data_IF_980638489011
#
_entry.id   IF_980638489011
#
_cell.length_a   1.000
_cell.length_b   1.000
_cell.length_c   1.000
_cell.angle_alpha   90.00
_cell.angle_beta   90.00
_cell.angle_gamma   90.00
#
_symmetry.space_group_name_H-M   'P 1'
#
loop_
_entity.id
_entity.type
_entity.pdbx_description
1 polymer ?
#
# COMPACT_ATOMS: atom_id res chain seq x y z
N UNK A 1 -7.70 4.62 13.94
CA UNK A 1 -7.73 3.51 14.88
C UNK A 1 -6.49 2.53 14.99
N UNK A 2 -5.76 1.99 15.57
CA UNK A 2 -4.64 1.33 15.87
C UNK A 2 -4.56 0.00 15.06
N UNK A 3 -6.22 -0.29 15.42
CA UNK A 3 -6.25 -1.91 15.07
C UNK A 3 -6.35 -1.47 13.40
N UNK A 4 -7.28 -0.86 12.88
CA UNK A 4 -7.41 -0.98 11.55
C UNK A 4 -5.92 -0.49 10.82
N UNK A 5 -5.08 0.44 11.49
CA UNK A 5 -3.74 0.64 10.40
C UNK A 5 -3.00 -0.75 11.02
N UNK A 6 -2.68 -1.27 12.11
CA UNK A 6 -2.40 -2.71 12.40
C UNK A 6 -2.81 -3.62 10.42
N UNK A 7 -3.77 -3.85 10.43
CA UNK A 7 -4.33 -4.49 9.51
C UNK A 7 -3.83 -3.95 7.87
N UNK A 8 -3.86 -2.86 7.99
CA UNK A 8 -3.13 -2.53 6.39
C UNK A 8 -1.94 -2.34 6.19
N UNK A 9 -0.94 -2.06 7.51
CA UNK A 9 0.44 -2.82 7.13
C UNK A 9 0.46 -3.79 7.05
N UNK A 10 0.02 -4.73 7.83
CA UNK A 10 0.07 -6.03 7.25
C UNK A 10 -0.15 -6.74 6.20
N UNK A 11 -1.36 -6.07 5.50
CA UNK A 11 -1.78 -6.19 4.05
C UNK A 11 -0.20 -5.91 2.93
N UNK A 12 -0.02 -4.65 3.62
CA UNK A 12 0.93 -4.27 2.83
C UNK A 12 2.17 -5.07 2.29
N UNK A 13 2.39 -5.86 3.94
CA UNK A 13 3.87 -6.64 4.52
C UNK A 13 3.41 -7.59 3.29
N UNK A 14 2.28 -8.21 4.11
CA UNK A 14 1.88 -9.50 3.01
C UNK A 14 2.13 -9.38 1.56
N UNK A 15 1.74 -8.17 0.97
CA UNK A 15 1.74 -8.22 -0.64
C UNK A 15 3.28 -8.25 -1.08
N UNK A 16 4.04 -7.29 -0.31
CA UNK A 16 5.43 -6.81 -1.24
C UNK A 16 6.23 -8.25 -0.61
N UNK A 17 6.06 -8.97 0.67
CA UNK A 17 6.76 -10.31 0.47
C UNK A 17 6.05 -11.33 -0.96
N UNK A 18 4.83 -11.46 -1.31
CA UNK A 18 4.47 -12.30 -2.28
C UNK A 18 5.22 -11.93 -3.65
N UNK A 19 5.32 -10.10 -3.45
CA UNK A 19 6.05 -9.97 -4.97
C UNK A 19 7.56 -9.97 -5.31
N UNK A 20 7.99 -10.55 -3.90
CA UNK A 20 9.54 -10.24 -3.73
C UNK A 20 10.00 -11.40 -3.47
N UNK A 21 10.72 -12.06 -4.35
CA UNK A 21 11.32 -13.80 -3.88
C UNK A 21 12.95 -13.42 -3.78
N UNK A 22 13.08 -12.81 -3.99
CA UNK A 22 14.67 -12.01 -3.42
C UNK A 22 14.78 -10.63 -3.56
N UNK A 23 15.11 -10.23 -2.80
CA UNK A 23 15.76 -8.57 -2.59
C UNK A 23 15.44 -8.16 -0.97
N UNK A 24 14.59 -6.71 -0.79
CA UNK A 24 14.38 -6.46 0.33
C UNK A 24 12.83 -5.62 0.61
N UNK A 25 12.94 -5.52 1.45
CA UNK A 25 10.83 -4.76 1.62
C UNK A 25 11.50 -4.11 2.48
N UNK A 26 11.39 -2.24 2.64
CA UNK A 26 11.29 -1.97 3.90
C UNK A 26 10.10 -1.11 4.24
N UNK A 27 9.72 -0.72 5.55
CA UNK A 27 8.72 -0.01 5.79
C UNK A 27 9.51 1.35 6.59
N UNK A 28 9.07 2.26 5.89
CA UNK A 28 9.24 3.98 6.45
C UNK A 28 8.06 4.32 6.70
N UNK A 29 8.17 5.62 7.43
CA UNK A 29 7.30 6.46 7.75
C UNK A 29 7.62 7.87 7.50
N UNK A 30 6.97 8.61 7.64
CA UNK A 30 7.66 9.85 7.44
C UNK A 30 6.07 11.28 8.67
N UNK A 31 6.28 11.77 8.91
CA UNK A 31 5.74 12.84 9.54
C UNK A 31 5.87 14.35 9.26
N UNK A 32 4.35 15.27 8.91
CA UNK A 32 4.79 16.12 7.82
C UNK A 32 3.89 16.96 8.76
N UNK A 33 4.18 17.66 9.82
CA UNK A 33 3.88 18.73 10.26
C UNK A 33 2.82 19.83 10.07
N UNK A 34 3.62 20.36 8.77
CA UNK A 34 2.74 21.91 8.34
C UNK A 34 1.25 21.14 7.74
N UNK A 35 0.98 19.93 7.33
CA UNK A 35 0.21 19.11 6.76
C UNK A 35 -0.62 18.43 7.70
N UNK A 36 -0.28 18.37 9.30
CA UNK A 36 -0.53 17.61 10.18
C UNK A 36 -0.91 15.76 9.55
N UNK A 37 -0.09 15.52 8.87
CA UNK A 37 -0.34 14.28 8.38
C UNK A 37 0.87 12.90 8.51
N UNK A 38 0.97 11.91 8.67
CA UNK A 38 1.73 10.83 8.36
C UNK A 38 1.61 10.04 7.21
N UNK A 39 2.77 10.06 6.60
CA UNK A 39 3.10 9.26 5.34
C UNK A 39 3.55 8.12 5.59
N UNK A 40 2.78 6.83 5.63
CA UNK A 40 3.81 5.57 5.67
C UNK A 40 4.13 4.99 4.25
N UNK A 41 5.02 4.26 4.04
CA UNK A 41 5.50 3.45 2.88
C UNK A 41 6.34 2.07 2.66
N UNK A 42 5.20 1.49 2.06
CA UNK A 42 6.07 -0.09 2.10
C UNK A 42 6.77 0.07 0.84
N UNK A 43 8.07 -0.36 0.96
CA UNK A 43 8.68 -0.13 -0.53
C UNK A 43 9.33 -2.01 -0.90
N UNK A 44 9.46 -2.53 -1.99
CA UNK A 44 9.77 -3.82 -2.34
C UNK A 44 10.33 -3.72 -3.36
N UNK A 45 11.81 -4.49 -4.06
CA UNK A 45 12.80 -4.99 -5.02
C UNK A 45 11.91 -5.98 -5.79
N UNK A 46 10.60 -5.92 -5.80
CA UNK A 46 10.09 -7.03 -6.67
C UNK A 46 9.87 -6.62 -8.01
N UNK A 47 8.83 -7.57 -8.44
CA UNK A 47 8.49 -7.16 -9.91
C UNK A 47 7.79 -5.83 -10.39
N UNK A 48 7.08 -5.29 -9.49
CA UNK A 48 6.97 -3.98 -9.78
C UNK A 48 5.25 -4.47 -10.44
N UNK A 49 4.87 -2.67 -10.39
CA UNK A 49 3.48 -2.82 -10.92
C UNK A 49 3.75 -1.81 -12.43
N UNK A 50 3.22 -2.12 -13.36
CA UNK A 50 2.88 -0.97 -14.44
C UNK A 50 2.38 0.10 -14.08
N UNK A 51 2.91 1.33 -14.50
CA UNK A 51 1.56 2.49 -14.38
C UNK A 51 0.75 2.62 -14.66
N UNK A 52 0.06 2.04 -16.02
CA UNK A 52 -1.41 1.58 -16.62
C UNK A 52 -2.34 1.01 -15.31
N UNK A 53 -1.64 -0.20 -14.17
CA UNK A 53 -2.32 -0.70 -14.08
C UNK A 53 -2.21 -0.64 -12.25
N UNK A 54 -1.71 0.90 -11.93
CA UNK A 54 -1.58 0.92 -10.42
C UNK A 54 -2.61 1.18 -10.04
N UNK A 55 -3.85 2.19 -10.51
CA UNK A 55 -4.85 2.40 -10.16
C UNK A 55 -6.14 1.21 -9.91
N UNK A 56 -5.82 0.44 -11.19
CA UNK A 56 -6.71 -0.45 -11.39
C UNK A 56 -6.09 -1.89 -10.41
N UNK A 57 -5.27 -1.78 -9.42
CA UNK A 57 -5.02 -2.84 -8.12
C UNK A 57 -5.80 -2.75 -7.15
N UNK A 58 -6.22 -1.02 -7.18
CA UNK A 58 -7.13 -1.37 -6.08
C UNK A 58 -8.83 -1.42 -6.17
N UNK A 59 -8.83 -1.90 -7.26
CA UNK A 59 -10.12 -2.35 -7.41
C UNK A 59 -10.67 -3.96 -7.18
N UNK A 60 -11.88 -4.13 -6.39
CA UNK A 60 -12.02 -5.10 -5.98
C UNK A 60 -12.55 -6.09 -7.06
N UNK A 61 -11.75 -7.39 -6.68
CA UNK A 61 -11.47 -8.40 -7.49
C UNK A 61 -10.97 -8.19 -9.21
N UNK A 62 -9.50 -7.08 -8.70
CA UNK A 62 -8.87 -7.03 -9.72
C UNK A 62 -7.91 -8.04 -10.02
N UNK A 63 -7.67 -8.10 -11.51
CA UNK A 63 -6.68 -9.72 -11.50
C UNK A 63 -5.97 -9.71 -11.10
N UNK A 64 -4.73 -8.41 -10.93
CA UNK A 64 -3.60 -8.72 -10.85
C UNK A 64 -3.41 -8.78 -8.76
N UNK A 65 -4.31 -8.65 -8.42
CA UNK A 65 -5.18 -8.89 -7.29
C UNK A 65 -5.12 -10.20 -6.80
N UNK A 66 -6.38 -10.46 -7.54
CA UNK A 66 -6.80 -11.84 -7.70
C UNK A 66 -5.84 -12.96 -7.83
N UNK A 67 -4.70 -12.76 -8.88
CA UNK A 67 -3.77 -13.80 -9.49
C UNK A 67 -2.70 -13.53 -8.00
N UNK A 68 -2.32 -12.62 -7.49
CA UNK A 68 -1.05 -12.91 -6.74
C UNK A 68 -1.47 -12.94 -5.50
N UNK A 69 -2.34 -12.43 -4.78
CA UNK A 69 -3.03 -12.33 -3.96
C UNK A 69 -3.93 -13.82 -3.37
N UNK A 70 -4.78 -14.12 -4.27
CA UNK A 70 -5.24 -15.57 -4.38
C UNK A 70 -6.90 -14.99 -3.79
N UNK A 71 -7.55 -13.85 -3.49
CA UNK A 71 -8.38 -13.40 -3.32
C UNK A 71 -9.18 -12.36 -3.67
N UNK A 72 -8.29 -11.55 -4.47
CA UNK A 72 -9.42 -10.11 -5.37
C UNK A 72 -9.25 -9.15 -4.09
N UNK A 73 -8.89 -9.42 -2.97
CA UNK A 73 -9.66 -8.30 -2.29
C UNK A 73 -8.45 -7.34 -1.25
N UNK A 74 -7.46 -8.10 -1.11
CA UNK A 74 -6.09 -7.44 -0.17
C UNK A 74 -5.77 -5.81 -0.56
N UNK A 75 -5.61 -5.41 -1.94
CA UNK A 75 -5.58 -3.98 -1.79
C UNK A 75 -6.92 -3.30 -1.74
N UNK A 76 -8.23 -3.39 -2.21
CA UNK A 76 -9.78 -2.95 -1.94
C UNK A 76 -9.87 -3.03 -0.37
N UNK A 77 -9.23 -3.69 -0.12
CA UNK A 77 -9.70 -4.10 1.26
C UNK A 77 -9.06 -2.41 1.93
N UNK A 78 -7.50 -2.60 1.92
CA UNK A 78 -6.71 -1.44 2.55
C UNK A 78 -7.18 -0.58 2.09
N UNK A 79 -7.74 0.16 0.36
CA UNK A 79 -8.29 1.54 0.22
C UNK A 79 -9.25 1.69 1.14
N UNK A 80 -10.71 0.65 1.08
CA UNK A 80 -11.73 1.49 2.18
C UNK A 80 -11.17 1.15 3.51
N UNK A 81 -10.08 1.22 4.27
CA UNK A 81 -9.44 1.32 5.98
C UNK A 81 -9.57 2.28 6.16
N UNK A 82 -8.40 2.34 4.77
CA UNK A 82 -7.50 3.97 4.82
C UNK A 82 -8.42 5.04 4.57
N UNK A 83 -9.32 5.27 3.81
CA UNK A 83 -10.59 6.06 3.47
C UNK A 83 -11.42 6.17 4.66
N UNK A 84 -11.68 5.64 5.48
CA UNK A 84 -12.25 5.48 6.72
C UNK A 84 -11.60 5.96 7.37
N UNK A 85 -10.10 5.99 7.43
CA UNK A 85 -9.11 7.05 8.41
C UNK A 85 -9.24 8.48 7.59
N UNK A 86 -9.80 8.52 7.02
CA UNK A 86 -9.77 10.02 6.42
C UNK A 86 -8.28 10.11 5.77
N UNK A 87 -7.92 9.06 5.02
CA UNK A 87 -6.37 9.25 4.58
C UNK A 87 -6.38 8.70 2.66
N UNK A 88 -5.43 8.43 2.70
CA UNK A 88 -5.27 8.46 0.68
C UNK A 88 -4.23 6.85 0.89
N UNK A 89 -4.37 6.05 -0.14
CA UNK A 89 -3.22 4.76 -0.34
C UNK A 89 -3.26 4.91 -2.08
N UNK A 90 -2.12 5.52 -2.37
CA UNK A 90 -1.73 4.78 -3.47
C UNK A 90 -0.28 3.95 -3.90
N UNK A 91 -0.07 4.17 -5.20
CA UNK A 91 1.20 3.55 -5.62
C UNK A 91 2.23 4.55 -5.98
N UNK A 92 3.38 4.66 -5.54
CA UNK A 92 4.06 5.52 -6.08
C UNK A 92 4.46 5.34 -7.87
N UNK A 93 4.18 5.95 -8.59
CA UNK A 93 4.49 5.69 -9.93
C UNK A 93 5.77 6.32 -10.07
N UNK A 94 6.85 7.02 -9.49
CA UNK A 94 7.84 7.26 -9.59
C UNK A 94 9.06 6.54 -9.22
N UNK A 95 8.72 5.53 -8.24
CA UNK A 95 10.00 4.70 -7.85
C UNK A 95 9.33 2.83 -9.11
N UNK A 96 10.35 3.00 -10.20
CA UNK A 96 10.93 1.91 -10.86
C UNK A 96 11.56 0.63 -10.42
N UNK A 97 11.94 0.30 -9.31
CA UNK A 97 12.71 -0.63 -8.66
C UNK A 97 12.11 -2.07 -8.28
N UNK A 98 10.92 -1.71 -8.13
CA UNK A 98 9.91 -2.53 -7.31
C UNK A 98 8.10 -1.88 -7.28
N UNK A 99 7.59 -2.39 -6.34
CA UNK A 99 6.86 -1.08 -5.96
C UNK A 99 6.95 -0.36 -4.44
N UNK A 100 5.90 0.58 -4.20
CA UNK A 100 6.49 1.66 -3.05
C UNK A 100 4.64 1.63 -3.24
N UNK A 101 3.79 1.41 -2.23
CA UNK A 101 2.71 1.61 -1.46
C UNK A 101 2.75 2.78 -0.81
N UNK A 102 2.44 3.26 -1.19
CA UNK A 102 1.80 4.98 0.11
C UNK A 102 0.91 5.37 0.49
N UNK A 103 0.62 5.22 1.54
CA UNK A 103 -0.21 5.67 2.97
C UNK A 103 -0.17 7.08 2.96
N UNK A 104 -1.03 8.08 3.30
CA UNK A 104 -1.34 9.63 3.63
C UNK A 104 -2.69 9.33 4.86
N UNK A 105 -2.38 10.04 6.34
CA UNK A 105 -3.13 9.62 6.83
C UNK A 105 -3.17 11.24 7.91
N UNK A 106 -4.22 11.29 8.01
CA UNK A 106 -4.32 12.89 8.75
C UNK A 106 -3.43 12.38 10.69
N UNK A 107 -3.10 13.03 10.90
CA UNK A 107 -2.89 13.18 12.41
C UNK A 107 -3.96 13.91 13.41
N UNK A 108 -4.81 12.68 14.18
CA UNK A 108 -5.34 13.30 15.54
C UNK A 108 -4.85 13.23 16.58
N UNK A 109 -5.02 14.06 16.87
CA UNK A 109 -4.75 15.21 18.56
C UNK A 109 -6.07 14.43 19.32
#
# INVERSE_FOLDING_TARGET
NAQYLTMVIEHLLNNANKFTEEGFIALGYKVNLSKNQICISVTDSGCGIPKEKQEEVFNRFSKLDTFVLGNGLGLYLCRLIVKRLDGEIKIDPDYTEGTRVIVNLPIHE
#
